data_IF_718668275289
#
_entry.id   IF_718668275289
#
_cell.length_a   1.000
_cell.length_b   1.000
_cell.length_c   1.000
_cell.angle_alpha   90.00
_cell.angle_beta   90.00
_cell.angle_gamma   90.00
#
_symmetry.space_group_name_H-M   'P 1'
#
loop_
_entity.id
_entity.type
_entity.pdbx_description
1 polymer ?
#
# COMPACT_ATOMS: atom_id res chain seq x y z
N UNK A 1 3.12 -40.90 -6.42
CA UNK A 1 3.08 -40.83 -5.04
C UNK A 1 4.66 -40.04 -4.82
N UNK A 2 4.84 -39.05 -5.39
CA UNK A 2 5.64 -38.09 -5.24
C UNK A 2 5.79 -37.27 -4.15
N UNK A 3 6.97 -36.88 -3.21
CA UNK A 3 6.57 -36.28 -2.50
C UNK A 3 6.63 -34.59 -2.45
N UNK A 4 5.97 -34.30 -2.53
CA UNK A 4 5.86 -32.43 -2.02
C UNK A 4 6.26 -31.70 -1.11
N UNK A 5 7.26 -31.26 -0.46
CA UNK A 5 8.25 -30.51 0.27
C UNK A 5 7.74 -29.52 0.06
N UNK A 6 7.11 -28.55 0.55
CA UNK A 6 6.67 -27.17 0.21
C UNK A 6 7.19 -27.02 1.88
N UNK A 7 8.29 -25.46 1.49
CA UNK A 7 8.67 -25.00 2.45
C UNK A 7 8.24 -23.79 3.49
N UNK A 8 8.64 -23.23 4.48
CA UNK A 8 8.53 -23.48 5.44
C UNK A 8 8.51 -21.32 5.49
N UNK A 9 7.33 -21.26 5.98
CA UNK A 9 7.57 -19.71 6.72
C UNK A 9 7.12 -19.52 8.14
N UNK A 10 7.93 -19.70 9.07
CA UNK A 10 7.47 -19.38 10.53
C UNK A 10 7.40 -18.00 11.06
N UNK A 11 6.49 -17.43 10.76
CA UNK A 11 6.13 -15.73 11.65
C UNK A 11 5.36 -16.06 12.62
N UNK A 12 5.27 -17.07 13.49
CA UNK A 12 4.67 -16.88 15.14
C UNK A 12 5.90 -17.48 15.71
N UNK A 13 6.20 -16.42 17.23
CA UNK A 13 6.98 -16.49 18.21
C UNK A 13 8.36 -16.79 18.54
N UNK A 14 8.77 -15.85 19.28
CA UNK A 14 9.27 -15.41 20.54
C UNK A 14 9.24 -14.03 21.23
N UNK A 15 8.33 -13.91 22.23
CA UNK A 15 8.46 -12.90 23.41
C UNK A 15 9.00 -14.37 24.33
N UNK A 16 10.05 -13.36 25.06
CA UNK A 16 10.53 -14.04 26.60
C UNK A 16 11.50 -15.18 26.51
N UNK A 17 13.28 -14.61 26.59
CA UNK A 17 13.90 -15.24 26.97
C UNK A 17 15.44 -15.30 27.14
N UNK A 18 16.04 -14.44 28.17
CA UNK A 18 17.14 -13.98 28.16
C UNK A 18 18.27 -15.33 28.39
N UNK A 19 19.56 -15.15 27.78
CA UNK A 19 20.71 -16.03 28.23
C UNK A 19 21.92 -15.63 27.81
N UNK A 20 22.68 -14.60 28.02
CA UNK A 20 23.79 -14.44 28.23
C UNK A 20 25.13 -15.15 26.94
N UNK A 21 25.49 -14.70 26.10
CA UNK A 21 26.52 -14.44 25.69
C UNK A 21 27.69 -13.37 25.30
N UNK A 22 28.47 -13.09 25.95
CA UNK A 22 29.36 -11.87 26.14
C UNK A 22 30.62 -12.11 24.98
N UNK A 23 30.25 -11.25 24.09
CA UNK A 23 30.95 -11.41 22.86
C UNK A 23 32.70 -10.00 23.25
N UNK A 24 33.06 -9.97 23.39
CA UNK A 24 34.67 -9.00 23.55
C UNK A 24 34.76 -8.45 22.12
N UNK A 25 34.72 -7.25 22.16
CA UNK A 25 34.85 -6.24 20.89
C UNK A 25 36.44 -5.44 21.61
N UNK A 26 37.92 -5.61 21.10
CA UNK A 26 38.48 -4.91 20.88
C UNK A 26 38.51 -3.91 20.67
N UNK A 27 38.75 -2.57 21.05
CA UNK A 27 39.10 -1.36 20.57
C UNK A 27 39.99 -0.75 19.18
N UNK A 28 38.94 -0.79 18.11
CA UNK A 28 39.95 -0.38 17.24
C UNK A 28 39.45 1.25 16.54
N UNK A 29 40.61 2.59 17.10
CA UNK A 29 40.06 3.81 16.65
C UNK A 29 40.11 3.80 15.18
N UNK A 30 39.20 4.07 14.46
CA UNK A 30 38.97 4.41 13.02
C UNK A 30 38.11 6.30 13.06
N UNK A 31 38.73 7.26 12.68
CA UNK A 31 38.71 8.27 12.73
C UNK A 31 37.21 9.05 12.21
N UNK A 32 37.00 9.66 12.84
CA UNK A 32 36.21 10.92 12.21
C UNK A 32 36.86 11.67 11.00
N UNK A 33 35.91 11.39 9.50
CA UNK A 33 36.22 12.45 8.84
C UNK A 33 34.91 13.00 8.31
N UNK A 34 34.29 14.31 9.09
CA UNK A 34 33.31 15.19 8.93
C UNK A 34 33.72 16.03 7.91
N UNK A 35 32.95 16.05 6.93
CA UNK A 35 33.53 16.71 5.28
C UNK A 35 32.66 17.91 5.46
N UNK A 36 33.32 19.10 6.10
CA UNK A 36 32.62 20.62 6.47
C UNK A 36 33.53 21.25 6.09
N UNK A 37 33.56 22.12 4.10
CA UNK A 37 34.52 23.21 4.40
C UNK A 37 33.88 24.45 3.99
N UNK A 38 33.56 25.20 4.86
CA UNK A 38 33.63 26.35 4.31
C UNK A 38 34.73 27.86 3.81
N UNK A 39 34.35 28.44 2.59
CA UNK A 39 34.94 29.88 2.79
C UNK A 39 36.01 30.21 2.63
N UNK A 40 36.49 30.75 1.89
CA UNK A 40 37.04 32.21 1.88
C UNK A 40 36.93 33.63 0.75
N UNK A 41 36.91 34.74 0.76
CA UNK A 41 36.54 35.81 0.46
C UNK A 41 37.82 36.85 -0.45
N UNK A 42 37.81 36.98 -1.71
CA UNK A 42 38.12 38.57 -1.35
C UNK A 42 38.31 39.46 -2.99
N UNK A 43 37.26 40.82 -2.82
CA UNK A 43 37.44 41.87 -3.32
C UNK A 43 38.02 42.29 -4.77
N UNK A 44 36.92 43.26 -5.47
CA UNK A 44 37.73 44.37 -5.79
C UNK A 44 37.08 44.44 -7.58
N UNK A 45 36.32 45.14 -8.59
CA UNK A 45 35.95 46.68 -7.84
C UNK A 45 35.88 47.25 -9.10
N UNK A 46 34.50 48.05 -9.55
CA UNK A 46 34.39 49.33 -10.63
C UNK A 46 33.89 49.06 -12.37
N UNK A 47 33.44 49.70 -12.35
CA UNK A 47 32.42 50.79 -12.09
C UNK A 47 32.38 51.47 -13.88
N UNK A 48 31.06 51.96 -13.84
CA UNK A 48 30.62 53.08 -14.55
C UNK A 48 29.63 52.64 -16.13
N UNK A 49 28.94 52.82 -16.82
CA UNK A 49 27.50 54.07 -16.34
C UNK A 49 27.16 54.73 -17.55
N UNK A 50 25.55 55.18 -17.61
CA UNK A 50 25.19 56.04 -17.98
C UNK A 50 24.12 55.69 -19.45
N UNK A 51 23.15 55.82 -19.71
CA UNK A 51 22.11 56.69 -19.98
C UNK A 51 20.84 56.63 -20.73
N UNK A 52 19.99 57.46 -20.07
CA UNK A 52 18.47 57.54 -21.02
C UNK A 52 18.01 56.65 -21.75
N UNK A 53 16.14 56.71 -21.93
CA UNK A 53 15.45 57.62 -21.47
C UNK A 53 14.35 57.78 -22.61
N UNK A 54 13.27 58.44 -21.85
CA UNK A 54 11.99 58.76 -23.10
C UNK A 54 11.49 57.18 -23.78
N UNK A 55 9.96 57.71 -22.88
CA UNK A 55 8.50 58.23 -23.22
C UNK A 55 7.44 57.77 -24.15
N UNK A 56 6.46 57.63 -24.16
CA UNK A 56 5.35 57.84 -23.09
C UNK A 56 3.98 57.51 -23.80
N UNK A 57 3.13 57.69 -23.27
CA UNK A 57 1.36 58.06 -23.47
C UNK A 57 0.48 57.08 -24.36
N UNK A 58 0.06 56.11 -23.87
CA UNK A 58 -1.50 57.13 -23.36
C UNK A 58 -2.68 56.57 -23.83
N UNK A 59 -3.76 56.09 -23.69
CA UNK A 59 -4.69 55.94 -22.35
C UNK A 59 -6.07 55.87 -22.71
N UNK A 60 -6.95 55.71 -21.18
CA UNK A 60 -8.36 55.80 -21.61
C UNK A 60 -9.02 54.41 -21.18
N UNK A 61 -9.46 54.08 -20.28
CA UNK A 61 -10.55 54.61 -19.22
C UNK A 61 -11.62 54.05 -19.12
N UNK A 62 -12.10 53.78 -18.07
CA UNK A 62 -13.29 54.16 -17.39
C UNK A 62 -13.97 52.68 -17.15
N UNK A 63 -14.87 51.84 -16.73
CA UNK A 63 -15.31 52.32 -15.42
C UNK A 63 -16.05 51.06 -14.46
N UNK A 64 -16.50 50.83 -13.74
CA UNK A 64 -17.03 50.90 -12.30
C UNK A 64 -17.48 50.24 -11.37
N UNK A 65 -16.61 50.81 -10.23
CA UNK A 65 -16.85 50.91 -8.40
C UNK A 65 -17.52 49.20 -8.24
N UNK A 66 -17.01 48.88 -7.19
CA UNK A 66 -16.81 49.20 -5.76
C UNK A 66 -17.50 48.44 -4.65
N UNK A 67 -17.43 47.99 -3.21
CA UNK A 67 -16.53 48.79 -2.61
C UNK A 67 -16.19 47.33 -1.45
N UNK A 68 -15.52 47.42 -1.05
CA UNK A 68 -14.44 48.19 0.19
C UNK A 68 -15.18 48.02 1.44
N UNK A 69 -13.75 47.06 2.33
CA UNK A 69 -14.01 47.22 3.51
C UNK A 69 -13.31 46.74 4.78
N UNK A 70 -11.88 47.11 4.67
CA UNK A 70 -10.69 46.52 5.24
C UNK A 70 -10.64 47.19 6.77
N UNK A 71 -10.29 46.25 7.46
CA UNK A 71 -9.28 46.35 9.18
C UNK A 71 -8.65 45.66 9.70
N UNK A 72 -7.44 45.43 9.35
CA UNK A 72 -6.27 45.90 10.55
C UNK A 72 -6.25 45.29 11.94
N UNK A 73 -5.69 44.49 12.21
CA UNK A 73 -4.90 44.38 13.69
C UNK A 73 -4.84 42.93 14.43
N UNK A 74 -3.70 42.53 14.55
CA UNK A 74 -3.56 42.36 16.18
C UNK A 74 -3.16 40.67 16.76
N UNK A 75 -2.06 40.38 16.56
CA UNK A 75 -1.72 39.09 17.55
C UNK A 75 -1.79 39.35 19.27
N UNK A 76 -1.65 38.36 19.53
CA UNK A 76 -1.35 37.99 21.05
C UNK A 76 -1.06 36.48 21.16
N UNK A 77 -0.06 35.97 21.70
CA UNK A 77 0.34 34.77 22.26
C UNK A 77 -0.36 33.95 23.47
N UNK A 78 -0.23 32.38 23.64
CA UNK A 78 0.09 31.66 25.16
C UNK A 78 -0.62 30.96 25.48
N UNK A 79 -0.27 29.62 25.82
CA UNK A 79 -0.33 29.07 26.97
C UNK A 79 -2.14 28.13 27.20
N UNK A 80 -1.61 26.92 27.08
CA UNK A 80 -1.06 26.12 28.09
C UNK A 80 -1.65 25.46 29.64
N UNK A 81 -2.43 24.16 28.81
CA UNK A 81 -2.02 23.44 30.27
C UNK A 81 -3.57 22.96 30.86
N UNK A 82 -3.91 21.25 30.90
CA UNK A 82 -4.15 20.39 31.97
C UNK A 82 -5.44 20.20 32.71
N UNK A 83 -5.46 18.60 32.27
CA UNK A 83 -6.55 17.95 32.89
C UNK A 83 -7.61 18.52 34.11
N UNK A 84 -8.41 17.13 34.01
CA UNK A 84 -9.57 16.18 35.07
C UNK A 84 -10.28 16.53 34.37
N UNK A 85 -11.62 15.52 34.86
CA UNK A 85 -11.72 14.65 35.79
C UNK A 85 -12.91 13.89 35.63
N UNK A 86 -13.53 12.38 35.95
CA UNK A 86 -14.27 11.64 35.98
C UNK A 86 -15.60 11.87 35.95
N UNK A 87 -16.68 11.12 36.02
CA UNK A 87 -17.68 11.23 36.33
C UNK A 87 -18.42 9.60 35.89
N UNK A 88 -18.17 8.97 36.70
CA UNK A 88 -19.39 7.62 36.84
C UNK A 88 -20.73 7.38 36.88
N UNK A 89 -21.34 6.44 36.51
CA UNK A 89 -22.48 5.96 37.24
C UNK A 89 -24.00 5.21 36.38
N UNK A 90 -24.02 4.63 35.92
CA UNK A 90 -26.04 4.41 35.56
C UNK A 90 -26.14 3.17 35.41
N UNK A 91 -26.30 2.22 36.07
CA UNK A 91 -27.08 1.06 35.61
C UNK A 91 -28.44 0.30 35.67
N UNK A 92 -28.83 -0.53 34.63
CA UNK A 92 -30.34 -1.35 34.99
C UNK A 92 -29.98 -2.58 33.76
N UNK A 93 -30.11 -3.90 34.38
CA UNK A 93 -30.26 -4.76 33.87
C UNK A 93 -31.45 -5.24 33.05
N UNK A 94 -31.59 -5.95 32.06
CA UNK A 94 -32.50 -7.13 31.95
C UNK A 94 -32.36 -7.72 30.83
N UNK A 95 -32.95 -8.61 31.29
CA UNK A 95 -32.36 -10.53 30.26
C UNK A 95 -32.91 -10.68 29.33
N UNK A 96 -32.28 -11.83 28.49
CA UNK A 96 -32.56 -13.22 28.00
C UNK A 96 -33.11 -13.13 27.30
N UNK A 97 -32.55 -13.82 26.30
CA UNK A 97 -33.10 -15.35 25.17
C UNK A 97 -33.80 -15.25 23.63
N UNK A 98 -32.79 -16.08 23.32
CA UNK A 98 -33.13 -17.14 21.64
C UNK A 98 -33.82 -16.56 20.26
N UNK A 99 -32.74 -16.56 19.60
CA UNK A 99 -33.25 -17.36 18.60
C UNK A 99 -33.92 -16.41 17.24
N UNK A 100 -33.85 -16.09 16.15
CA UNK A 100 -34.06 -16.89 15.04
C UNK A 100 -33.48 -15.37 13.62
N UNK A 101 -33.12 -16.39 13.02
CA UNK A 101 -32.65 -15.68 11.81
C UNK A 101 -33.95 -14.55 10.88
N UNK A 102 -33.55 -13.05 10.60
CA UNK A 102 -34.77 -12.10 10.35
C UNK A 102 -33.72 -11.09 9.48
N UNK A 103 -33.81 -11.40 8.33
CA UNK A 103 -33.18 -10.33 7.78
C UNK A 103 -33.43 -8.94 8.04
N UNK A 104 -32.02 -8.47 8.41
CA UNK A 104 -32.07 -7.07 8.85
C UNK A 104 -32.02 -5.98 7.71
N UNK A 105 -33.89 -5.67 7.58
CA UNK A 105 -34.30 -4.21 7.17
C UNK A 105 -33.16 -3.00 8.03
N UNK A 106 -32.68 -2.09 7.44
CA UNK A 106 -32.06 -1.17 7.71
C UNK A 106 -33.09 -0.11 8.05
N UNK A 107 -33.65 0.33 9.30
CA UNK A 107 -34.97 1.35 9.09
C UNK A 107 -34.42 2.39 8.48
N UNK A 108 -34.94 2.86 7.64
CA UNK A 108 -35.01 4.32 6.95
C UNK A 108 -34.92 5.49 7.45
N UNK A 109 -33.96 6.22 8.18
CA UNK A 109 -33.85 7.26 9.19
C UNK A 109 -35.07 7.79 8.88
N UNK A 110 -36.47 7.78 9.76
CA UNK A 110 -37.19 8.89 9.83
C UNK A 110 -36.95 10.15 9.97
N UNK A 111 -37.15 11.13 8.80
CA UNK A 111 -36.99 12.14 8.90
C UNK A 111 -37.81 13.09 10.06
N UNK A 112 -37.29 13.80 10.09
CA UNK A 112 -37.21 15.18 11.79
C UNK A 112 -36.91 14.20 13.06
N UNK A 113 -35.17 14.72 13.06
CA UNK A 113 -35.09 15.28 14.45
C UNK A 113 -34.28 16.49 14.43
N UNK A 114 -35.01 17.46 14.73
CA UNK A 114 -34.72 18.86 15.19
C UNK A 114 -33.39 18.60 16.02
N UNK A 115 -32.19 19.96 15.24
CA UNK A 115 -31.11 19.87 15.98
C UNK A 115 -30.88 19.46 17.28
N UNK A 116 -30.27 18.94 18.18
CA UNK A 116 -29.96 19.56 19.04
C UNK A 116 -29.07 20.38 19.08
N UNK A 117 -29.33 21.01 20.30
CA UNK A 117 -29.00 22.63 20.40
C UNK A 117 -27.40 22.65 20.86
N UNK A 118 -27.17 21.22 21.22
CA UNK A 118 -25.81 21.20 22.06
C UNK A 118 -24.56 20.67 21.07
N UNK A 119 -25.16 20.17 19.52
CA UNK A 119 -24.56 19.14 18.36
C UNK A 119 -23.45 20.71 18.07
N UNK A 120 -22.33 20.63 18.02
CA UNK A 120 -20.72 21.34 16.49
C UNK A 120 -21.26 20.36 15.52
N UNK A 121 -22.19 19.59 15.37
CA UNK A 121 -22.25 19.25 13.70
C UNK A 121 -23.24 20.02 13.20
N UNK A 122 -22.44 20.56 12.01
CA UNK A 122 -22.98 21.56 10.67
C UNK A 122 -23.90 20.68 10.80
N UNK A 123 -25.22 21.99 9.79
CA UNK A 123 -26.59 21.24 9.56
C UNK A 123 -26.51 20.27 8.43
N UNK A 124 -25.17 20.65 7.24
CA UNK A 124 -25.15 19.74 5.88
C UNK A 124 -24.52 17.88 6.86
N UNK A 125 -23.87 17.74 8.04
CA UNK A 125 -23.78 16.31 8.10
C UNK A 125 -25.17 15.70 8.47
N UNK A 126 -25.55 15.04 7.47
CA UNK A 126 -26.82 14.42 8.13
C UNK A 126 -27.76 13.81 6.61
N UNK A 127 -27.09 14.10 5.87
CA UNK A 127 -27.64 13.35 4.35
C UNK A 127 -29.17 14.40 3.92
N UNK A 128 -29.23 15.68 4.78
CA UNK A 128 -29.87 16.73 4.07
C UNK A 128 -29.93 16.89 2.22
N UNK A 129 -30.32 15.97 1.27
CA UNK A 129 -30.06 16.40 -0.11
C UNK A 129 -30.53 17.61 -0.50
N UNK A 130 -31.53 18.67 0.20
CA UNK A 130 -31.37 20.12 -0.61
C UNK A 130 -30.70 21.13 -0.17
N UNK A 131 -29.42 20.81 0.84
CA UNK A 131 -28.77 21.39 1.67
C UNK A 131 -27.46 21.11 1.10
N UNK A 132 -26.96 19.43 0.75
CA UNK A 132 -26.07 19.70 -0.21
C UNK A 132 -26.45 18.65 -1.28
N UNK A 133 -26.44 18.83 -2.58
CA UNK A 133 -26.83 18.11 -3.93
C UNK A 133 -26.35 16.62 -4.20
N UNK A 134 -25.06 16.42 -3.53
CA UNK A 134 -23.72 15.50 -3.29
C UNK A 134 -24.67 14.36 -2.50
N UNK A 135 -25.09 14.79 -1.20
CA UNK A 135 -25.59 13.79 -0.19
C UNK A 135 -26.10 12.62 -1.13
N UNK A 136 -27.13 13.02 -1.59
CA UNK A 136 -27.37 11.93 -2.89
C UNK A 136 -27.20 10.55 -3.60
N UNK A 137 -25.66 10.51 -3.59
CA UNK A 137 -24.85 9.55 -4.74
C UNK A 137 -24.48 8.42 -3.82
N UNK A 138 -25.16 7.93 -2.96
CA UNK A 138 -25.08 6.51 -2.13
C UNK A 138 -26.50 5.90 -1.73
N UNK A 139 -27.39 6.23 -2.97
CA UNK A 139 -28.07 4.92 -3.67
C UNK A 139 -27.76 3.35 -3.41
N UNK A 140 -27.62 2.69 -2.84
CA UNK A 140 -26.99 1.70 -1.99
C UNK A 140 -28.01 0.43 -3.61
N UNK A 141 -26.88 -0.02 -4.20
CA UNK A 141 -26.92 -0.82 -5.33
C UNK A 141 -28.34 -1.53 -5.33
N UNK A 142 -29.50 -1.43 -6.05
CA UNK A 142 -30.63 -2.24 -6.34
C UNK A 142 -30.30 -3.19 -6.91
N UNK A 143 -29.05 -3.71 -7.45
CA UNK A 143 -29.19 -5.05 -8.32
C UNK A 143 -27.69 -5.84 -7.58
N UNK A 144 -27.77 -7.11 -6.61
CA UNK A 144 -27.09 -7.60 -5.97
C UNK A 144 -25.59 -8.20 -7.74
N UNK A 145 -24.47 -7.64 -7.33
CA UNK A 145 -23.17 -7.94 -8.67
C UNK A 145 -23.06 -7.12 -9.88
N UNK A 146 -23.68 -5.80 -9.36
CA UNK A 146 -23.49 -4.94 -10.64
C UNK A 146 -22.37 -3.74 -10.09
N UNK A 147 -22.17 -3.79 -8.66
CA UNK A 147 -21.45 -2.85 -8.06
C UNK A 147 -19.72 -3.75 -7.54
N UNK A 148 -18.77 -3.16 -7.55
CA UNK A 148 -17.65 -3.95 -6.57
C UNK A 148 -17.91 -4.77 -5.54
N UNK A 149 -18.81 -3.52 -4.72
CA UNK A 149 -18.96 -4.65 -3.04
C UNK A 149 -19.59 -5.93 -3.24
N UNK A 150 -20.14 -6.37 -4.23
CA UNK A 150 -20.92 -7.73 -4.03
C UNK A 150 -20.34 -8.73 -4.45
N UNK A 151 -19.68 -8.93 -4.68
CA UNK A 151 -18.32 -9.80 -5.15
C UNK A 151 -17.02 -10.34 -4.03
N UNK A 152 -17.81 -9.76 -2.77
CA UNK A 152 -16.72 -9.37 -1.73
C UNK A 152 -17.03 -10.02 -0.03
N UNK A 153 -17.30 -11.20 -0.57
CA UNK A 153 -17.12 -12.35 0.73
C UNK A 153 -15.93 -11.99 0.88
N UNK A 154 -15.39 -13.01 2.20
CA UNK A 154 -14.26 -13.15 2.75
C UNK A 154 -13.69 -13.94 2.04
N UNK A 155 -12.85 -13.45 1.24
CA UNK A 155 -12.10 -14.01 0.16
C UNK A 155 -10.96 -14.99 1.17
N UNK A 156 -10.75 -16.60 0.67
CA UNK A 156 -10.04 -17.35 1.62
C UNK A 156 -9.36 -17.73 0.54
N UNK A 157 -7.59 -18.22 0.80
CA UNK A 157 -6.29 -18.80 0.75
C UNK A 157 -6.77 -20.03 -0.26
N UNK A 158 -6.26 -20.28 -1.74
CA UNK A 158 -6.50 -21.43 -2.06
C UNK A 158 -5.09 -21.81 -2.46
N UNK A 159 -5.59 -23.00 -2.30
CA UNK A 159 -4.27 -23.48 -3.43
C UNK A 159 -3.78 -23.12 -4.66
N UNK A 160 -3.00 -23.45 -5.40
CA UNK A 160 -2.89 -22.05 -6.41
C UNK A 160 -1.50 -23.42 -7.05
N UNK A 161 -1.72 -23.03 -8.82
CA UNK A 161 -0.60 -23.04 -9.73
C UNK A 161 0.74 -22.28 -9.07
N UNK A 162 1.89 -22.57 -8.92
CA UNK A 162 2.69 -21.23 -8.85
C UNK A 162 3.00 -20.38 -10.07
N UNK A 163 3.20 -21.32 -11.43
CA UNK A 163 3.03 -20.74 -12.37
C UNK A 163 2.41 -19.92 -13.04
N UNK A 164 0.76 -20.61 -13.11
CA UNK A 164 -0.27 -19.41 -13.46
C UNK A 164 -1.45 -18.42 -12.40
N UNK A 165 -1.36 -18.72 -11.14
CA UNK A 165 -2.25 -18.06 -10.03
C UNK A 165 -3.36 -19.27 -10.76
N UNK A 166 -4.12 -20.28 -11.33
CA UNK A 166 -5.01 -21.10 -11.20
C UNK A 166 -5.17 -21.87 -9.68
N UNK A 167 -6.58 -21.76 -9.39
CA UNK A 167 -6.52 -22.66 -8.20
C UNK A 167 -6.64 -24.28 -8.77
N UNK A 168 -6.59 -24.80 -7.45
CA UNK A 168 -6.04 -26.24 -8.14
C UNK A 168 -7.53 -27.14 -8.23
N UNK A 169 -7.86 -27.29 -8.64
CA UNK A 169 -9.29 -28.39 -8.93
C UNK A 169 -9.25 -30.00 -7.73
N UNK A 170 -10.10 -29.89 -6.78
CA UNK A 170 -10.17 -30.85 -6.00
C UNK A 170 -11.34 -32.45 -6.58
N UNK A 171 -12.52 -31.52 -7.66
CA UNK A 171 -13.52 -32.18 -8.03
C UNK A 171 -14.40 -31.43 -8.38
N UNK A 172 -15.06 -31.90 -8.36
CA UNK A 172 -16.95 -31.28 -8.95
C UNK A 172 -18.07 -31.94 -8.23
N UNK A 173 -19.07 -31.40 -7.68
CA UNK A 173 -20.06 -31.96 -6.75
C UNK A 173 -21.19 -31.89 -8.21
N UNK A 174 -22.54 -31.61 -7.67
CA UNK A 174 -23.65 -31.38 -8.24
C UNK A 174 -25.09 -31.13 -7.13
N UNK A 175 -25.13 -29.68 -7.15
CA UNK A 175 -26.03 -29.39 -6.23
C UNK A 175 -27.40 -30.23 -6.24
N UNK A 176 -28.16 -30.92 -4.98
CA UNK A 176 -28.93 -31.76 -5.05
C UNK A 176 -30.04 -30.85 -5.24
N UNK A 177 -30.10 -29.12 -5.01
CA UNK A 177 -31.91 -28.78 -5.17
C UNK A 177 -31.97 -28.44 -6.82
N UNK A 178 -30.76 -28.18 -7.37
CA UNK A 178 -30.60 -26.95 -9.35
C UNK A 178 -30.07 -28.12 -9.74
N UNK A 179 -29.32 -29.21 -9.03
CA UNK A 179 -28.43 -30.18 -10.31
C UNK A 179 -27.63 -29.47 -10.97
N UNK A 180 -26.90 -28.26 -10.74
CA UNK A 180 -26.10 -27.42 -10.95
C UNK A 180 -24.61 -28.18 -10.82
N UNK A 181 -23.44 -28.41 -12.07
CA UNK A 181 -22.01 -29.44 -11.40
C UNK A 181 -21.41 -27.85 -10.82
N UNK A 182 -20.93 -28.12 -9.50
CA UNK A 182 -20.02 -27.23 -8.51
C UNK A 182 -18.70 -28.05 -9.08
N UNK A 183 -17.85 -26.63 -9.07
CA UNK A 183 -16.00 -26.98 -9.15
C UNK A 183 -16.09 -26.87 -7.89
N UNK A 184 -15.29 -28.18 -7.52
CA UNK A 184 -14.61 -28.05 -6.12
C UNK A 184 -13.00 -27.53 -5.98
N UNK A 185 -12.66 -26.76 -4.91
CA UNK A 185 -11.03 -26.33 -5.01
C UNK A 185 -10.79 -26.31 -3.82
N UNK A 186 -9.56 -26.78 -3.46
CA UNK A 186 -8.17 -27.03 -1.91
C UNK A 186 -8.30 -25.75 -1.67
N UNK A 187 -8.70 -25.62 -0.46
CA UNK A 187 -8.83 -24.80 0.26
C UNK A 187 -7.25 -24.62 1.24
N UNK A 188 -6.65 -23.62 1.78
CA UNK A 188 -5.42 -23.64 2.03
C UNK A 188 -5.91 -23.29 4.12
N UNK A 189 -4.87 -24.27 4.87
CA UNK A 189 -5.67 -23.97 6.35
C UNK A 189 -4.50 -23.61 7.05
N UNK A 190 -3.33 -23.08 6.54
CA UNK A 190 -2.05 -22.82 7.35
C UNK A 190 -1.59 -21.19 6.05
N UNK A 191 -1.13 -20.51 7.12
CA UNK A 191 -0.28 -19.37 5.86
C UNK A 191 0.65 -20.21 4.74
N UNK A 192 1.61 -21.01 5.03
CA UNK A 192 2.26 -21.90 4.01
C UNK A 192 1.33 -22.89 3.15
N UNK A 193 0.35 -22.78 3.02
CA UNK A 193 -0.79 -23.99 2.37
C UNK A 193 -0.30 -24.95 2.04
N UNK A 194 0.70 -25.75 3.31
CA UNK A 194 1.44 -26.84 3.66
C UNK A 194 -0.21 -27.94 3.87
N UNK A 195 -0.65 -27.69 4.48
CA UNK A 195 -2.51 -28.32 4.88
C UNK A 195 -3.60 -27.73 4.12
N UNK A 196 -4.28 -28.33 3.63
CA UNK A 196 -5.05 -28.29 3.12
C UNK A 196 -6.41 -28.80 2.94
N UNK A 197 -7.75 -28.61 2.70
CA UNK A 197 -8.77 -29.19 2.53
C UNK A 197 -9.79 -29.25 1.39
N UNK A 198 -11.05 -29.86 0.67
CA UNK A 198 -11.43 -29.17 -0.34
C UNK A 198 -12.49 -28.90 -0.08
N UNK A 199 -12.92 -28.19 -0.80
CA UNK A 199 -14.65 -27.78 -0.67
C UNK A 199 -15.43 -28.55 -0.97
N UNK A 200 -16.95 -28.14 -0.68
CA UNK A 200 -17.64 -29.06 -0.36
C UNK A 200 -19.19 -28.58 -1.02
N UNK A 201 -19.45 -28.45 -2.35
CA UNK A 201 -20.93 -28.28 -2.58
C UNK A 201 -20.89 -27.13 -2.58
N UNK A 202 -19.40 -26.19 -3.28
CA UNK A 202 -19.03 -24.78 -3.44
C UNK A 202 -18.76 -23.96 -1.93
N UNK A 203 -18.58 -24.97 -0.53
CA UNK A 203 -18.50 -24.36 0.80
C UNK A 203 -17.63 -24.63 1.36
N UNK A 204 -17.07 -23.98 2.44
CA UNK A 204 -16.11 -24.52 3.61
C UNK A 204 -16.70 -25.79 4.29
N UNK A 205 -16.40 -27.09 4.36
CA UNK A 205 -16.20 -28.08 5.13
C UNK A 205 -16.79 -27.70 6.56
N UNK A 206 -17.97 -28.04 7.32
CA UNK A 206 -18.49 -27.62 8.68
C UNK A 206 -16.81 -27.81 9.36
N UNK A 207 -16.94 -26.70 10.22
CA UNK A 207 -15.88 -27.11 11.56
C UNK A 207 -14.26 -26.10 10.95
N UNK A 208 -14.13 -26.52 9.58
CA UNK A 208 -13.31 -25.76 9.45
C UNK A 208 -12.95 -24.42 9.41
N UNK A 209 -11.67 -23.61 9.68
CA UNK A 209 -11.35 -22.60 9.72
C UNK A 209 -10.59 -21.92 8.43
N UNK A 210 -11.02 -21.30 7.00
CA UNK A 210 -9.74 -20.82 6.61
C UNK A 210 -9.13 -19.80 6.72
N UNK A 211 -8.00 -19.68 6.53
CA UNK A 211 -7.44 -18.79 5.93
C UNK A 211 -7.94 -17.46 5.48
N UNK A 212 -7.91 -16.10 5.65
CA UNK A 212 -9.08 -15.04 4.88
C UNK A 212 -7.39 -14.96 4.06
N UNK A 213 -7.74 -14.02 2.76
CA UNK A 213 -6.49 -13.35 1.84
C UNK A 213 -6.52 -11.93 2.61
N UNK A 214 -5.43 -11.83 3.56
CA UNK A 214 -5.77 -10.12 4.01
C UNK A 214 -4.98 -9.30 2.45
N UNK A 215 -6.09 -7.82 2.88
CA UNK A 215 -5.41 -7.09 1.68
C UNK A 215 -5.42 -5.82 2.33
N UNK A 216 -5.42 -5.84 3.73
CA UNK A 216 -4.77 -4.62 4.40
C UNK A 216 -5.11 -3.15 3.49
N UNK A 217 -4.09 -2.42 3.45
CA UNK A 217 -4.52 -1.02 2.52
C UNK A 217 -4.90 -0.99 1.20
N UNK A 218 -4.88 -2.17 0.88
CA UNK A 218 -4.70 -2.32 -0.69
C UNK A 218 -6.76 -2.64 -1.14
N UNK A 219 -7.35 -3.24 -0.28
CA UNK A 219 -8.72 -3.08 0.24
C UNK A 219 -8.94 -1.61 -0.55
N UNK A 220 -8.28 -0.57 -0.81
CA UNK A 220 -8.78 0.28 -1.49
C UNK A 220 -9.18 0.11 -2.83
N UNK A 221 -8.47 -0.55 -3.72
CA UNK A 221 -8.99 -1.38 -4.76
C UNK A 221 -10.19 -1.61 -5.25
N UNK A 222 -11.28 -1.69 -3.58
CA UNK A 222 -12.83 -2.15 -4.21
C UNK A 222 -13.33 -0.77 -4.03
N UNK A 223 -12.93 0.52 -3.73
CA UNK A 223 -13.39 1.64 -4.04
C UNK A 223 -13.74 1.74 -5.57
N UNK A 224 -14.49 2.64 -5.47
CA UNK A 224 -14.95 3.00 -7.01
C UNK A 224 -13.79 3.81 -8.20
N UNK A 225 -14.35 3.37 -9.43
CA UNK A 225 -13.10 3.64 -10.36
C UNK A 225 -12.33 5.29 -10.54
N UNK A 226 -13.47 6.05 -10.43
CA UNK A 226 -13.08 7.10 -10.17
C UNK A 226 -11.75 7.80 -9.13
N UNK A 227 -11.91 7.41 -8.00
CA UNK A 227 -10.34 7.02 -7.05
C UNK A 227 -9.37 6.67 -7.75
N UNK A 228 -9.74 5.56 -8.53
CA UNK A 228 -8.13 5.25 -9.30
C UNK A 228 -7.88 6.31 -10.26
N UNK A 229 -8.78 6.35 -10.96
CA UNK A 229 -8.34 7.30 -12.23
C UNK A 229 -8.19 8.46 -12.10
N UNK A 230 -9.04 9.30 -10.38
CA UNK A 230 -8.20 10.46 -10.43
C UNK A 230 -6.62 10.17 -9.45
N UNK A 231 -6.39 9.21 -8.80
CA UNK A 231 -4.95 8.68 -8.24
C UNK A 231 -3.72 8.83 -9.30
N UNK A 232 -4.37 7.83 -10.67
CA UNK A 232 -3.71 8.13 -11.93
C UNK A 232 -3.50 9.72 -12.62
N UNK A 233 -4.56 10.42 -12.47
CA UNK A 233 -4.09 11.41 -13.08
C UNK A 233 -2.80 12.58 -12.01
N UNK A 234 -3.25 12.65 -10.75
CA UNK A 234 -2.31 12.97 -9.85
C UNK A 234 -0.51 12.45 -10.39
N UNK A 235 -0.85 10.89 -10.27
CA UNK A 235 0.56 10.16 -10.33
C UNK A 235 1.24 11.13 -11.57
N UNK A 236 0.26 10.82 -12.57
CA UNK A 236 1.13 10.86 -14.40
C UNK A 236 1.47 12.47 -14.52
N UNK A 237 0.55 13.52 -14.14
CA UNK A 237 0.83 14.35 -13.51
C UNK A 237 2.17 15.14 -12.92
N UNK A 238 2.33 14.47 -12.30
CA UNK A 238 4.06 14.48 -11.55
C UNK A 238 4.72 13.96 -11.82
N UNK A 239 4.97 13.00 -13.08
CA UNK A 239 6.01 12.40 -13.67
C UNK A 239 6.17 13.31 -14.82
N UNK A 240 4.95 13.84 -15.22
CA UNK A 240 4.96 14.55 -17.10
C UNK A 240 5.54 15.80 -16.33
N UNK A 241 5.60 16.41 -14.93
CA UNK A 241 6.11 17.65 -14.76
C UNK A 241 7.68 17.24 -14.13
N UNK A 242 7.95 16.12 -14.17
CA UNK A 242 8.88 16.18 -13.28
C UNK A 242 10.41 16.68 -14.23
N UNK A 243 11.72 16.63 -13.79
CA UNK A 243 12.68 17.19 -14.41
C UNK A 243 13.97 15.72 -14.63
N UNK A 244 13.50 14.91 -13.36
CA UNK A 244 14.18 13.49 -13.61
C UNK A 244 13.27 12.41 -12.99
N UNK A 245 13.72 11.39 -13.53
CA UNK A 245 12.60 10.19 -12.76
C UNK A 245 13.93 8.70 -12.77
N UNK A 246 14.10 8.54 -11.39
CA UNK A 246 14.74 7.27 -10.92
C UNK A 246 13.65 6.45 -10.14
N UNK A 247 14.36 5.74 -9.51
CA UNK A 247 14.09 4.75 -8.82
C UNK A 247 14.85 4.27 -7.35
N UNK A 248 13.99 4.63 -6.28
CA UNK A 248 14.62 4.26 -4.61
C UNK A 248 15.27 2.96 -5.17
N UNK A 249 15.75 2.33 -3.63
CA UNK A 249 16.41 0.93 -3.31
C UNK A 249 15.23 -0.16 -3.47
N UNK A 250 14.27 0.08 -2.92
CA UNK A 250 12.72 -0.71 -3.33
C UNK A 250 12.38 -0.79 -4.67
N UNK A 251 13.16 0.20 -5.30
CA UNK A 251 12.05 0.20 -7.30
C UNK A 251 10.67 1.00 -7.02
N UNK A 252 10.28 1.57 -6.02
CA UNK A 252 9.57 2.72 -6.14
C UNK A 252 9.82 4.42 -6.70
N UNK A 253 8.74 4.56 -7.82
CA UNK A 253 9.31 5.95 -8.45
C UNK A 253 9.54 6.77 -7.40
N UNK A 254 10.73 7.66 -8.03
CA UNK A 254 11.08 9.11 -7.19
C UNK A 254 11.54 10.12 -8.38
N UNK A 255 11.13 11.04 -8.33
CA UNK A 255 11.19 12.26 -9.35
C UNK A 255 11.62 13.80 -8.95
N UNK A 256 11.97 14.24 -9.35
CA UNK A 256 12.74 15.61 -9.28
C UNK A 256 11.89 16.68 -9.84
N UNK A 257 11.48 17.85 -8.93
CA UNK A 257 10.84 19.40 -9.62
C UNK A 257 12.06 20.03 -9.10
N UNK A 258 12.45 21.34 -9.47
CA UNK A 258 13.51 22.58 -9.45
C UNK A 258 14.46 21.85 -8.39
N UNK A 259 15.14 20.74 -8.62
CA UNK A 259 16.42 19.80 -8.07
C UNK A 259 15.84 19.48 -7.00
N UNK A 260 14.30 19.12 -6.67
CA UNK A 260 14.09 18.80 -5.05
C UNK A 260 13.71 17.35 -5.70
N UNK A 261 13.87 16.41 -4.75
CA UNK A 261 13.18 15.08 -4.74
C UNK A 261 12.32 14.66 -4.13
N UNK A 262 11.49 14.03 -4.81
CA UNK A 262 9.77 13.29 -4.44
C UNK A 262 9.67 11.83 -4.35
N UNK A 263 8.67 11.20 -3.90
CA UNK A 263 8.41 9.57 -3.92
C UNK A 263 6.83 9.90 -4.31
N UNK A 264 6.53 8.87 -5.28
CA UNK A 264 5.82 8.18 -5.29
C UNK A 264 4.96 7.07 -4.30
N UNK A 265 4.57 7.91 -2.95
CA UNK A 265 4.84 6.78 -1.29
C UNK A 265 3.50 6.89 -1.23
N UNK A 266 2.35 7.47 -1.85
CA UNK A 266 1.16 6.88 -1.96
C UNK A 266 0.54 5.82 -2.23
N UNK A 267 -0.38 4.87 -1.91
CA UNK A 267 -0.78 3.38 -1.67
C UNK A 267 -2.12 3.55 -2.68
N UNK A 268 -2.05 4.71 -3.46
CA UNK A 268 -3.55 4.69 -4.10
C UNK A 268 -2.91 5.19 -5.39
N UNK A 269 -2.05 5.79 -5.46
CA UNK A 269 -0.77 6.63 -6.57
C UNK A 269 -0.63 5.26 -7.42
N UNK A 270 0.39 4.41 -6.03
CA UNK A 270 0.89 2.98 -6.69
C UNK A 270 0.22 1.97 -7.01
N UNK A 271 -1.04 1.84 -6.66
CA UNK A 271 -2.48 1.03 -7.02
C UNK A 271 -2.72 1.56 -8.20
N UNK A 272 -3.12 3.14 -8.76
CA UNK A 272 -3.65 3.41 -9.87
C UNK A 272 -2.41 2.96 -11.01
N UNK A 273 -1.61 3.20 -10.72
CA UNK A 273 -0.10 3.15 -11.81
C UNK A 273 0.18 1.31 -11.86
N UNK A 274 0.28 0.63 -11.50
CA UNK A 274 -0.14 -0.50 -11.15
C UNK A 274 -1.26 -0.87 -11.73
N UNK A 275 -2.44 -0.88 -12.11
CA UNK A 275 -3.34 -1.08 -12.58
C UNK A 275 -3.55 -0.96 -14.15
N UNK A 276 -2.74 0.28 -14.60
CA UNK A 276 -2.74 1.23 -15.98
C UNK A 276 -1.43 0.53 -16.46
N UNK A 277 -0.65 0.55 -15.58
CA UNK A 277 0.23 -0.18 -16.63
C UNK A 277 0.47 -1.98 -17.16
N UNK A 278 -0.03 -2.64 -15.75
CA UNK A 278 -0.39 -4.22 -16.03
C UNK A 278 -1.49 -5.04 -17.15
N UNK A 279 -2.38 -3.79 -16.74
CA UNK A 279 -3.56 -3.77 -17.79
C UNK A 279 -2.79 -3.51 -19.35
N UNK A 280 -2.11 -2.83 -19.39
CA UNK A 280 -1.33 -2.18 -20.71
C UNK A 280 -0.19 -3.18 -20.93
N UNK A 281 0.79 -3.58 -20.23
CA UNK A 281 1.48 -5.06 -20.48
C UNK A 281 0.33 -6.10 -20.92
N UNK A 282 -0.29 -6.54 -20.32
CA UNK A 282 -1.45 -7.97 -20.27
C UNK A 282 -1.89 -7.74 -21.79
N UNK A 283 -2.15 -6.36 -22.78
CA UNK A 283 -2.89 -6.57 -24.06
C UNK A 283 -1.60 -5.48 -24.68
N UNK A 284 -1.96 -5.71 -26.00
CA UNK A 284 -0.97 -4.59 -27.07
C UNK A 284 -1.44 -3.41 -27.33
N UNK A 285 -2.28 -2.87 -26.34
CA UNK A 285 -2.75 -1.86 -26.16
C UNK A 285 -1.72 -1.17 -24.95
N UNK A 286 -1.14 -0.21 -25.51
CA UNK A 286 -0.13 0.61 -24.55
C UNK A 286 -0.80 1.73 -24.01
N UNK A 287 -0.94 1.61 -22.48
CA UNK A 287 -1.32 2.50 -21.67
C UNK A 287 -1.00 4.32 -21.37
N UNK A 288 -1.44 4.90 -20.12
CA UNK A 288 -0.76 6.29 -20.47
C UNK A 288 0.04 6.23 -19.49
N UNK A 289 0.61 5.60 -18.55
CA UNK A 289 1.78 4.80 -17.58
C UNK A 289 2.34 3.97 -18.40
N UNK A 290 2.00 3.37 -19.10
CA UNK A 290 2.95 2.70 -20.31
C UNK A 290 3.29 3.46 -21.05
N UNK A 291 3.21 4.60 -21.70
CA UNK A 291 3.95 5.72 -22.20
C UNK A 291 4.84 6.63 -21.48
N UNK A 292 4.40 6.67 -20.66
CA UNK A 292 5.58 7.80 -19.30
C UNK A 292 6.51 7.19 -19.16
N UNK A 293 6.27 5.40 -18.58
CA UNK A 293 7.51 4.78 -18.84
C UNK A 293 8.40 3.96 -19.40
N UNK A 294 7.67 3.79 -20.45
CA UNK A 294 8.38 3.25 -21.75
C UNK A 294 9.30 4.05 -22.28
N UNK A 295 9.40 5.66 -22.19
CA UNK A 295 10.06 6.71 -22.86
C UNK A 295 11.72 6.45 -21.70
N UNK A 296 11.71 6.10 -20.12
CA UNK A 296 12.41 5.72 -19.45
C UNK A 296 12.99 4.31 -19.51
N UNK A 297 12.30 3.83 -19.79
CA UNK A 297 12.50 2.12 -20.05
C UNK A 297 12.35 1.32 -18.61
N UNK A 298 11.42 1.79 -18.49
CA UNK A 298 10.50 1.61 -16.44
C UNK A 298 9.13 0.31 -16.73
N UNK A 299 8.43 0.69 -18.13
CA UNK A 299 7.33 -0.14 -18.28
C UNK A 299 7.49 -1.19 -19.04
N UNK A 300 8.20 -2.41 -17.49
CA UNK A 300 8.38 -3.64 -17.48
C UNK A 300 7.03 -4.28 -16.05
N UNK A 301 7.17 -5.64 -16.06
CA UNK A 301 6.68 -5.96 -14.72
C UNK A 301 7.19 -6.03 -13.53
N UNK A 302 8.67 -5.64 -13.47
CA UNK A 302 9.58 -5.14 -12.61
C UNK A 302 8.73 -4.48 -12.00
N UNK A 303 8.51 -3.24 -12.58
CA UNK A 303 7.77 -1.48 -12.17
C UNK A 303 6.56 -2.19 -11.79
N UNK A 304 5.74 -3.33 -12.40
CA UNK A 304 4.63 -3.64 -11.78
C UNK A 304 4.85 -4.12 -10.83
N UNK A 305 5.46 -4.87 -10.42
CA UNK A 305 5.57 -5.22 -8.79
C UNK A 305 6.34 -4.60 -7.77
N UNK A 306 7.42 -3.23 -8.07
CA UNK A 306 7.24 -2.48 -6.92
C UNK A 306 6.12 -1.84 -6.82
N UNK A 307 5.59 -1.07 -7.77
CA UNK A 307 4.17 -0.51 -7.76
C UNK A 307 3.19 -1.13 -6.69
N UNK A 308 2.94 -2.63 -7.09
CA UNK A 308 2.24 -3.32 -6.45
C UNK A 308 3.25 -3.15 -4.60
N UNK A 309 4.47 -3.45 -4.70
CA UNK A 309 4.62 -3.59 -3.32
C UNK A 309 4.44 -1.81 -2.39
N UNK A 310 4.53 -0.68 -3.32
CA UNK A 310 3.94 0.15 -3.25
C UNK A 310 2.60 0.58 -2.68
N UNK A 311 1.59 -0.53 -2.90
CA UNK A 311 -0.02 -0.48 -2.33
C UNK A 311 0.13 -1.18 -1.18
N UNK A 312 1.04 -2.10 -0.93
CA UNK A 312 0.55 -3.30 0.35
C UNK A 312 1.09 -2.70 1.69
N UNK A 313 0.48 -3.27 2.83
CA UNK A 313 0.87 -2.54 3.89
C UNK A 313 2.68 -3.19 4.30
N UNK A 314 3.01 -2.22 4.81
CA UNK A 314 4.67 -1.78 5.07
C UNK A 314 5.30 -3.03 5.74
N UNK A 315 3.92 -4.15 6.36
CA UNK A 315 4.57 -5.18 7.45
C UNK A 315 3.91 -6.50 6.89
N UNK A 316 3.09 -5.89 5.51
CA UNK A 316 2.30 -7.13 5.48
C UNK A 316 2.92 -7.80 4.63
N UNK A 317 2.60 -9.06 4.29
CA UNK A 317 2.80 -10.03 2.61
C UNK A 317 2.47 -9.99 1.72
N UNK A 318 2.69 -10.41 0.59
CA UNK A 318 2.59 -10.22 -0.61
C UNK A 318 2.68 -11.81 -1.15
N UNK A 319 1.37 -12.36 -1.08
CA UNK A 319 1.42 -13.89 -1.52
C UNK A 319 0.77 -14.29 -2.69
N UNK A 320 1.07 -15.49 -3.12
CA UNK A 320 0.27 -15.81 -4.64
C UNK A 320 -1.44 -15.41 -4.68
N UNK A 321 -2.08 -15.67 -3.30
CA UNK A 321 -3.68 -15.65 -3.39
C UNK A 321 -3.59 -13.65 -3.35
N UNK A 322 -3.20 -13.15 -2.47
CA UNK A 322 -2.87 -11.65 -2.32
C UNK A 322 -3.27 -10.50 -4.07
N UNK A 323 -2.12 -11.71 -5.28
CA UNK A 323 -1.51 -11.24 -6.22
C UNK A 323 -3.00 -11.46 -6.64
N UNK A 324 -3.53 -12.56 -7.43
CA UNK A 324 -4.69 -12.98 -7.98
C UNK A 324 -6.11 -12.41 -7.54
N UNK A 325 -6.15 -12.43 -6.23
CA UNK A 325 -7.45 -11.42 -5.91
C UNK A 325 -7.20 -10.44 -6.39
N UNK A 326 -5.94 -9.25 -5.94
CA UNK A 326 -5.72 -7.98 -6.03
C UNK A 326 -6.07 -7.82 -7.56
N UNK A 327 -5.27 -8.49 -8.68
CA UNK A 327 -5.71 -8.47 -9.97
C UNK A 327 -7.32 -8.78 -10.66
N UNK A 328 -8.14 -9.57 -10.00
CA UNK A 328 -9.36 -9.44 -10.25
C UNK A 328 -10.06 -8.20 -9.63
N UNK A 329 -9.88 -7.46 -8.43
CA UNK A 329 -10.49 -6.63 -7.48
C UNK A 329 -10.55 -5.41 -8.53
N UNK A 330 -8.87 -5.42 -8.74
CA UNK A 330 -8.68 -3.85 -8.99
C UNK A 330 -9.26 -3.77 -10.58
N UNK A 331 -9.19 -4.92 -11.59
CA UNK A 331 -10.12 -4.83 -12.91
C UNK A 331 -8.85 -4.87 -13.84
N UNK A 332 -7.63 -5.54 -13.26
CA UNK A 332 -6.41 -6.11 -14.06
C UNK A 332 -7.09 -6.97 -14.97
N UNK A 333 -7.42 -7.93 -14.58
CA UNK A 333 -7.94 -9.26 -14.92
C UNK A 333 -9.43 -9.34 -15.04
N UNK A 334 -10.45 -9.52 -15.48
CA UNK A 334 -12.02 -9.97 -15.37
C UNK A 334 -11.72 -11.40 -14.67
N UNK A 335 -12.95 -12.25 -13.66
CA UNK A 335 -13.09 -12.72 -12.77
C UNK A 335 -12.83 -13.67 -13.36
N UNK A 336 -12.32 -14.70 -12.86
CA UNK A 336 -11.80 -16.55 -13.67
C UNK A 336 -10.80 -16.10 -15.03
N UNK A 337 -10.46 -15.00 -15.14
CA UNK A 337 -9.27 -14.83 -16.15
C UNK A 337 -7.82 -14.66 -15.24
N UNK A 338 -6.77 -15.34 -15.63
CA UNK A 338 -5.62 -15.24 -15.04
C UNK A 338 -4.35 -14.31 -15.46
N UNK A 339 -3.52 -13.37 -14.88
CA UNK A 339 -2.62 -13.04 -15.92
C UNK A 339 -1.37 -13.72 -16.51
N UNK A 340 -1.14 -13.66 -17.34
CA UNK A 340 -0.01 -13.97 -18.19
C UNK A 340 1.12 -13.70 -17.37
N UNK A 341 2.63 -14.25 -16.26
CA UNK A 341 3.48 -14.07 -16.35
C UNK A 341 4.57 -14.79 -16.82
N UNK A 342 4.42 -15.99 -18.43
CA UNK A 342 5.43 -16.41 -18.44
C UNK A 342 6.68 -16.22 -18.93
N UNK A 343 6.61 -14.70 -19.26
CA UNK A 343 7.96 -13.98 -19.49
C UNK A 343 8.60 -13.23 -18.67
N UNK A 344 8.14 -13.30 -17.35
CA UNK A 344 8.59 -12.83 -16.21
C UNK A 344 10.05 -13.55 -15.57
N UNK A 345 11.22 -12.62 -15.51
CA UNK A 345 12.12 -13.49 -15.00
C UNK A 345 12.16 -12.64 -14.01
N UNK A 346 13.02 -13.17 -12.40
CA UNK A 346 13.54 -12.27 -10.79
C UNK A 346 14.57 -12.91 -10.75
N UNK A 347 15.65 -11.99 -9.84
CA UNK A 347 16.61 -12.25 -9.35
C UNK A 347 16.55 -11.22 -8.42
N UNK A 348 16.91 -11.79 -7.35
CA UNK A 348 17.41 -10.62 -6.32
C UNK A 348 18.68 -9.58 -6.48
N UNK A 349 18.82 -8.51 -6.83
CA UNK A 349 19.97 -7.60 -7.26
C UNK A 349 19.86 -6.14 -6.85
N UNK A 350 19.77 -6.42 -4.78
CA UNK A 350 20.05 -5.33 -3.83
C UNK A 350 21.30 -4.68 -4.04
N UNK A 351 21.49 -4.04 -3.29
CA UNK A 351 22.68 -3.50 -2.39
C UNK A 351 23.29 -4.56 -1.38
N UNK A 352 24.62 -4.91 -1.65
CA UNK A 352 25.16 -6.39 -0.40
C UNK A 352 25.87 -5.32 0.51
N UNK A 353 25.69 -3.92 1.07
CA UNK A 353 26.53 -3.27 1.35
C UNK A 353 25.53 -2.11 1.90
N UNK A 354 24.30 -2.18 2.28
CA UNK A 354 23.47 -1.23 2.58
C UNK A 354 23.64 -0.52 4.42
N UNK A 355 23.73 0.55 4.57
CA UNK A 355 24.40 1.00 6.13
C UNK A 355 22.96 1.14 6.93
N UNK A 356 22.77 0.37 7.96
CA UNK A 356 21.47 0.99 8.69
C UNK A 356 21.63 0.93 10.21
N UNK A 357 20.73 1.53 11.12
CA UNK A 357 20.90 1.54 12.38
C UNK A 357 20.76 0.52 13.25
N UNK A 358 21.01 0.12 14.25
CA UNK A 358 20.87 -1.02 15.30
C UNK A 358 21.22 -0.67 16.48
N UNK A 359 20.29 -1.03 17.37
CA UNK A 359 20.41 -0.82 19.15
C UNK A 359 19.71 -2.09 20.09
N UNK A 360 20.51 -2.76 20.28
CA UNK A 360 20.64 -3.70 21.24
C UNK A 360 20.48 -3.73 22.45
N UNK A 361 19.39 -4.53 23.09
CA UNK A 361 19.23 -4.23 24.34
C UNK A 361 19.17 -2.62 24.94
N UNK A 362 18.46 -1.75 23.94
CA UNK A 362 19.04 -0.85 24.87
C UNK A 362 20.10 0.61 24.50
N UNK A 363 21.28 -0.24 24.02
CA UNK A 363 22.58 0.63 24.07
C UNK A 363 22.03 1.46 22.87
N UNK A 364 23.28 2.56 23.08
CA UNK A 364 23.21 3.54 21.78
C UNK A 364 23.04 2.69 20.43
N UNK A 365 22.34 3.47 19.30
CA UNK A 365 22.34 3.27 18.08
C UNK A 365 24.01 2.97 17.39
N UNK A 366 23.94 1.60 16.72
CA UNK A 366 25.12 2.06 16.21
C UNK A 366 24.78 1.80 14.63
N UNK A 367 25.47 1.89 13.84
CA UNK A 367 25.63 1.56 12.37
C UNK A 367 26.21 -0.08 12.31
N UNK A 368 25.42 -1.19 11.01
CA UNK A 368 25.99 -1.47 10.74
C UNK A 368 25.58 -2.20 8.90
N UNK A 369 26.67 -3.24 8.52
CA UNK A 369 26.30 -2.91 7.23
C UNK A 369 25.76 -4.47 6.74
N UNK A 370 24.66 -4.62 6.10
CA UNK A 370 23.48 -5.54 5.40
C UNK A 370 24.20 -5.73 4.24
N UNK A 371 24.06 -7.06 3.67
CA UNK A 371 23.47 -7.64 2.59
C UNK A 371 22.18 -7.87 2.34
N UNK A 372 21.20 -6.82 1.31
CA UNK A 372 19.73 -7.18 1.09
C UNK A 372 19.93 -8.20 0.66
N UNK A 373 20.20 -8.91 -0.04
CA UNK A 373 19.98 -9.96 -0.90
C UNK A 373 20.01 -11.63 0.09
N UNK A 374 21.19 -11.36 0.84
CA UNK A 374 20.85 -12.66 2.22
C UNK A 374 19.90 -12.56 3.36
N UNK A 375 19.60 -10.80 3.41
CA UNK A 375 18.29 -10.72 4.16
C UNK A 375 17.28 -11.07 3.66
N UNK A 376 16.65 -10.93 2.58
CA UNK A 376 15.57 -11.37 2.22
C UNK A 376 15.34 -12.71 1.38
N UNK A 377 16.77 -13.62 1.81
CA UNK A 377 16.96 -15.33 1.36
C UNK A 377 16.68 -15.82 3.32
N UNK A 378 16.74 -14.80 3.91
CA UNK A 378 16.47 -15.63 5.14
C UNK A 378 15.06 -16.34 5.27
N UNK A 379 15.09 -17.31 5.88
CA UNK A 379 13.59 -18.08 6.16
C UNK A 379 12.59 -17.20 7.12
N UNK A 380 13.01 -16.34 7.98
CA UNK A 380 12.44 -15.38 8.87
C UNK A 380 11.90 -14.32 8.06
N UNK A 381 12.54 -13.42 6.84
CA UNK A 381 11.97 -13.03 6.64
C UNK A 381 11.01 -13.11 5.00
N UNK A 382 11.69 -12.95 3.28
CA UNK A 382 10.89 -13.94 2.56
C UNK A 382 11.43 -15.28 2.27
N UNK A 383 12.27 -15.92 2.47
CA UNK A 383 13.15 -16.72 2.27
C UNK A 383 13.63 -17.37 0.51
N UNK A 384 13.86 -18.37 0.28
CA UNK A 384 14.23 -18.62 -1.20
C UNK A 384 12.96 -18.48 -2.07
N UNK A 385 13.41 -17.92 -3.15
CA UNK A 385 12.43 -17.74 -4.55
C UNK A 385 12.31 -18.75 -4.69
N UNK A 386 10.85 -18.51 -5.29
CA UNK A 386 10.16 -19.65 -5.98
C UNK A 386 10.94 -20.14 -7.52
N UNK A 387 10.69 -21.25 -8.25
CA UNK A 387 11.57 -21.96 -8.88
C UNK A 387 11.22 -20.79 -9.75
N UNK A 388 12.07 -20.95 -11.12
CA UNK A 388 12.15 -19.71 -12.16
C UNK A 388 10.82 -19.97 -12.90
N UNK A 389 10.01 -20.94 -13.25
CA UNK A 389 8.78 -21.48 -14.10
C UNK A 389 7.37 -21.57 -13.13
N UNK A 390 7.96 -20.89 -12.31
CA UNK A 390 7.04 -20.73 -11.15
C UNK A 390 6.45 -19.21 -11.29
N UNK A 391 6.05 -18.60 -13.02
CA UNK A 391 6.07 -17.48 -13.26
C UNK A 391 5.34 -16.39 -11.87
N UNK A 392 3.80 -16.98 -11.66
CA UNK A 392 3.11 -15.83 -11.16
C UNK A 392 3.60 -15.68 -9.35
N UNK A 393 4.30 -16.93 -8.71
CA UNK A 393 4.19 -16.84 -7.63
C UNK A 393 6.01 -16.10 -7.92
N UNK A 394 6.42 -15.87 -8.51
CA UNK A 394 8.19 -15.50 -9.04
C UNK A 394 7.46 -13.89 -8.97
N UNK A 395 6.58 -13.19 -9.59
CA UNK A 395 6.19 -12.22 -9.26
C UNK A 395 6.02 -11.87 -8.25
N UNK A 396 5.04 -12.97 -7.41
CA UNK A 396 4.18 -12.45 -6.07
C UNK A 396 5.59 -11.87 -5.24
N UNK A 397 6.28 -12.97 -5.04
CA UNK A 397 7.57 -12.62 -4.45
C UNK A 397 8.96 -11.47 -4.90
N UNK A 398 8.68 -11.28 -5.71
CA UNK A 398 9.72 -10.37 -6.66
C UNK A 398 9.18 -8.37 -6.06
N UNK A 399 7.36 -8.85 -5.79
CA UNK A 399 6.55 -7.59 -5.01
C UNK A 399 6.43 -7.87 -3.60
N UNK A 400 6.64 -9.09 -2.89
CA UNK A 400 7.06 -9.23 -1.63
C UNK A 400 8.34 -8.81 -1.18
N UNK A 401 9.42 -9.13 -2.00
CA UNK A 401 11.25 -8.45 -1.78
C UNK A 401 10.87 -6.84 -1.94
N UNK A 402 10.08 -6.30 -3.05
CA UNK A 402 10.22 -5.12 -2.92
C UNK A 402 9.43 -4.62 -1.82
N UNK A 403 8.75 -5.25 -0.92
CA UNK A 403 7.86 -4.47 0.17
C UNK A 403 8.47 -4.63 1.23
N UNK A 404 9.35 -5.51 1.48
CA UNK A 404 10.29 -5.99 2.51
C UNK A 404 11.62 -4.87 2.44
N UNK A 405 11.45 -4.52 1.51
CA UNK A 405 12.59 -3.47 1.37
C UNK A 405 12.02 -2.03 1.59
N UNK A 406 11.47 -1.35 1.35
CA UNK A 406 10.03 -0.70 1.48
C UNK A 406 10.42 -0.48 3.04
N UNK A 407 10.04 -1.58 3.84
CA UNK A 407 10.00 -1.69 5.70
C UNK A 407 11.54 -1.28 6.46
N UNK A 408 12.25 -2.09 5.51
CA UNK A 408 14.02 -1.61 6.04
C UNK A 408 14.29 -0.38 5.46
N UNK A 409 14.08 -0.03 4.14
CA UNK A 409 14.82 1.61 4.06
C UNK A 409 13.40 2.78 5.29
N UNK A 410 12.47 2.61 5.42
CA UNK A 410 11.71 3.05 6.48
C UNK A 410 11.97 2.95 7.85
N UNK A 411 12.56 1.72 7.92
CA UNK A 411 12.79 1.22 9.74
C UNK A 411 13.99 2.25 10.13
N UNK A 412 13.36 2.92 10.97
CA UNK A 412 14.50 4.08 11.45
C UNK A 412 16.00 3.35 12.32
N UNK A 413 15.69 2.40 13.25
CA UNK A 413 16.15 1.68 14.35
C UNK A 413 15.75 0.30 14.25
N UNK A 414 17.04 -0.76 14.29
CA UNK A 414 16.77 -1.68 14.46
C UNK A 414 17.19 -2.27 16.05
N UNK A 415 16.05 -3.57 16.74
CA UNK A 415 16.80 -3.75 17.86
C UNK A 415 17.34 -4.94 18.20
N UNK A 416 17.43 -5.62 16.47
CA UNK A 416 18.74 -6.86 16.85
C UNK A 416 19.21 -6.50 15.67
N UNK A 417 20.75 -7.39 15.36
CA UNK A 417 20.98 -7.72 14.07
C UNK A 417 19.88 -8.32 13.11
N UNK A 418 19.81 -7.78 12.01
CA UNK A 418 19.19 -8.52 10.50
C UNK A 418 20.00 -9.89 9.88
N UNK A 419 19.09 -10.48 9.63
CA UNK A 419 19.97 -11.85 8.87
C UNK A 419 20.31 -10.90 7.81
N UNK A 420 21.89 -11.74 7.43
CA UNK A 420 22.39 -11.02 6.12
C UNK A 420 23.51 -9.95 6.48
N UNK A 421 23.78 -9.45 8.02
CA UNK A 421 24.03 -8.68 8.73
C UNK A 421 26.25 -8.94 8.54
N UNK A 422 26.32 -8.02 7.89
CA UNK A 422 27.92 -8.52 7.18
C UNK A 422 28.97 -8.15 8.69
N UNK A 423 29.56 -9.30 8.97
CA UNK A 423 30.45 -9.04 10.23
C UNK A 423 32.06 -8.54 9.56
N UNK A 424 32.17 -7.52 10.01
CA UNK A 424 33.48 -6.96 9.54
C UNK A 424 34.42 -7.36 10.95
#
# INVERSE_FOLDING_TARGET
MARYLIIRSAKVAMLVGVAAGALFLAGGNIMHAQGQGGGSESSGGGGGGSDSGSGGGGGGGNSDAGSGGSSSGGGISNQGGTAGQAGTGGQTDTGGGAGAGGQGERPAAAPTAEADEDSVRPGWAGGNPELNPHAGAGSGNPSSGTTKGDIYGDLVMLLRDPATGEPIVAGTSVDPETGEEITEYYVCLDADCGTYIATELGELPEGVTAIAVDFGRSSVARAPSSVTDHALEEALSKLETADEVALDLSGRIVYSIDGTWYTIDSPLENLALYIDLAAGLATDTTTATETVLDALGLATLDMAASLLAGVADKTGDITLDYLVNENVISGVVEAGVYYDYSTFEYSRDYPTDYTYWVSIDGALPVTATLDINAYLADESVNGALPDATDYAALFAAAADDALEVIELAHTQIYTELLPGTVVE
#
